data_IF_959364463717
#
_entry.id   IF_959364463717
#
_cell.length_a   1.000
_cell.length_b   1.000
_cell.length_c   1.000
_cell.angle_alpha   90.00
_cell.angle_beta   90.00
_cell.angle_gamma   90.00
#
_symmetry.space_group_name_H-M   'P 1'
#
loop_
_entity.id
_entity.type
_entity.pdbx_description
1 polymer ?
#
# COMPACT_ATOMS: atom_id res chain seq x y z
N UNK A 1 -1.65 13.17 16.31
CA UNK A 1 -0.81 13.44 15.04
C UNK A 1 -0.40 14.85 14.43
N UNK A 2 1.12 15.32 14.66
CA UNK A 2 1.24 16.12 13.92
C UNK A 2 2.09 15.68 12.43
N UNK A 3 1.84 16.71 11.38
CA UNK A 3 2.58 16.45 9.99
C UNK A 3 3.99 15.70 10.19
N UNK A 4 4.81 15.86 10.67
CA UNK A 4 6.16 15.34 10.85
C UNK A 4 6.06 14.23 11.43
N UNK A 5 5.14 13.73 12.51
CA UNK A 5 4.98 12.47 12.51
C UNK A 5 4.38 11.10 11.52
N UNK A 6 3.14 11.73 11.05
CA UNK A 6 2.49 11.73 9.76
C UNK A 6 3.53 11.06 8.68
N UNK A 7 4.73 11.93 8.35
CA UNK A 7 5.58 11.77 7.60
C UNK A 7 6.19 10.63 7.65
N UNK A 8 6.58 10.46 8.88
CA UNK A 8 7.37 9.31 9.18
C UNK A 8 6.71 8.23 8.93
N UNK A 9 5.78 8.25 9.86
CA UNK A 9 4.96 7.05 9.98
C UNK A 9 4.88 6.52 8.27
N UNK A 10 4.18 7.17 7.39
CA UNK A 10 4.16 7.29 5.83
C UNK A 10 5.32 6.52 5.23
N UNK A 11 6.17 7.32 5.38
CA UNK A 11 7.27 6.91 4.76
C UNK A 11 7.47 5.23 5.54
N UNK A 12 7.97 5.08 6.56
CA UNK A 12 7.82 4.22 6.96
C UNK A 12 7.26 2.63 6.41
N UNK A 13 5.65 3.14 6.50
CA UNK A 13 5.01 2.16 5.37
C UNK A 13 5.33 1.54 3.97
N UNK A 14 5.59 3.09 3.29
CA UNK A 14 5.95 3.08 1.89
C UNK A 14 7.18 2.36 1.96
N UNK A 15 8.54 2.07 2.80
CA UNK A 15 9.58 1.61 2.77
C UNK A 15 9.58 0.41 2.99
N UNK A 16 8.80 -0.09 3.61
CA UNK A 16 8.35 -1.63 3.90
C UNK A 16 7.59 -2.27 2.56
N UNK A 17 6.64 -1.31 2.07
CA UNK A 17 5.97 -2.10 1.05
C UNK A 17 7.45 -2.50 0.26
N UNK A 18 8.11 -1.60 -0.66
CA UNK A 18 9.62 -1.72 -1.34
C UNK A 18 10.75 -2.94 -0.20
N UNK A 19 10.47 -3.40 0.79
CA UNK A 19 11.05 -3.98 1.10
C UNK A 19 10.58 -5.07 1.05
N UNK A 20 9.23 -4.98 1.39
CA UNK A 20 8.21 -6.71 0.98
C UNK A 20 7.98 -7.12 -0.41
N UNK A 21 7.79 -6.38 -0.79
CA UNK A 21 7.88 -6.68 -2.52
C UNK A 21 9.28 -7.07 -2.89
N UNK A 22 10.52 -6.76 -2.11
CA UNK A 22 11.44 -7.23 -3.45
C UNK A 22 12.15 -8.38 -2.63
N UNK A 23 11.70 -9.31 -1.10
CA UNK A 23 11.37 -10.23 -0.61
C UNK A 23 10.70 -10.97 -1.08
N UNK A 24 9.72 -10.98 -2.00
CA UNK A 24 8.65 -11.76 -2.56
C UNK A 24 9.31 -13.01 -3.58
N UNK A 25 9.37 -14.20 -3.27
CA UNK A 25 9.85 -15.05 -3.77
C UNK A 25 9.01 -16.13 -4.96
N UNK A 26 8.11 -15.35 -5.32
CA UNK A 26 7.17 -16.10 -6.08
C UNK A 26 7.62 -15.98 -7.91
N UNK A 27 6.93 -15.86 -8.80
CA UNK A 27 7.33 -16.12 -10.29
C UNK A 27 6.21 -14.48 -10.64
N UNK A 28 5.50 -14.17 -9.70
CA UNK A 28 5.12 -12.53 -10.30
C UNK A 28 6.28 -11.45 -10.58
N UNK A 29 5.97 -10.75 -11.57
CA UNK A 29 6.98 -9.84 -11.57
C UNK A 29 6.34 -8.51 -11.21
N UNK A 30 6.04 -8.00 -10.59
CA UNK A 30 5.98 -6.57 -9.56
C UNK A 30 6.99 -5.62 -9.67
N UNK A 31 6.72 -4.59 -10.96
CA UNK A 31 7.77 -3.41 -10.61
C UNK A 31 7.04 -2.11 -10.02
N UNK A 32 7.99 -1.62 -9.24
CA UNK A 32 7.52 -0.23 -8.02
C UNK A 32 8.31 1.17 -8.62
N UNK A 33 7.73 1.99 -8.20
CA UNK A 33 7.98 2.99 -8.89
C UNK A 33 7.32 4.06 -7.23
N UNK A 34 8.71 5.22 -7.00
CA UNK A 34 7.88 6.26 -6.22
C UNK A 34 8.43 7.42 -6.80
N UNK A 35 7.26 8.50 -7.14
CA UNK A 35 7.75 9.80 -6.91
C UNK A 35 6.76 10.71 -6.24
N UNK A 36 7.53 11.64 -5.31
CA UNK A 36 6.76 12.32 -4.52
C UNK A 36 6.23 11.60 -3.46
N UNK A 37 4.92 12.01 -3.09
CA UNK A 37 4.08 11.21 -1.99
C UNK A 37 3.27 9.83 -2.39
N UNK A 38 3.60 9.50 -4.10
CA UNK A 38 3.13 8.28 -5.00
C UNK A 38 4.17 7.55 -5.26
N UNK A 39 3.38 5.99 -4.58
CA UNK A 39 4.04 5.02 -5.40
C UNK A 39 3.37 4.02 -6.15
N UNK A 40 3.61 3.57 -7.28
CA UNK A 40 2.71 2.99 -7.85
C UNK A 40 3.25 1.47 -8.39
N UNK A 41 2.39 0.42 -7.99
CA UNK A 41 2.49 -0.95 -8.38
C UNK A 41 1.97 -1.33 -9.77
N UNK A 42 3.17 -1.84 -10.37
CA UNK A 42 2.58 -2.30 -11.86
C UNK A 42 2.74 -3.83 -12.02
N UNK A 43 2.11 -4.09 -12.43
CA UNK A 43 1.70 -5.59 -12.85
C UNK A 43 1.74 -5.81 -14.16
N UNK A 44 2.15 -7.42 -14.48
CA UNK A 44 2.16 -8.07 -15.68
C UNK A 44 1.34 -7.42 -16.66
N UNK A 45 0.15 -7.70 -16.37
CA UNK A 45 -1.28 -7.96 -16.98
C UNK A 45 -1.62 -6.39 -17.16
N UNK A 46 -0.99 -5.39 -17.08
CA UNK A 46 -0.89 -3.96 -16.96
C UNK A 46 -2.04 -3.17 -15.72
N UNK A 47 -2.19 -4.10 -15.11
CA UNK A 47 -2.69 -3.63 -14.22
C UNK A 47 -2.02 -3.01 -12.73
N UNK A 48 -2.66 -1.66 -12.40
CA UNK A 48 -1.70 -0.98 -11.08
C UNK A 48 -2.29 -1.12 -9.72
N UNK A 49 -1.81 -0.61 -9.04
CA UNK A 49 -2.02 -0.84 -7.64
C UNK A 49 -1.21 1.05 -7.06
N UNK A 50 -2.30 2.01 -6.70
CA UNK A 50 -1.47 3.31 -6.03
C UNK A 50 -1.22 3.35 -4.87
N UNK A 51 -0.17 3.50 -4.06
CA UNK A 51 -0.16 4.08 -2.75
C UNK A 51 -0.12 5.47 -2.67
N UNK A 52 -0.62 6.29 -2.12
CA UNK A 52 -0.23 7.98 -2.10
C UNK A 52 -0.83 8.38 -0.58
N UNK A 53 0.40 9.26 -0.23
CA UNK A 53 0.07 9.98 0.87
C UNK A 53 -1.12 11.26 1.23
N UNK A 54 -1.90 11.18 1.67
CA UNK A 54 -2.82 12.40 1.54
C UNK A 54 -2.53 13.29 3.42
N UNK A 55 -1.59 14.35 3.58
CA UNK A 55 -1.36 14.56 4.41
C UNK A 55 -1.92 15.40 4.62
N UNK A 56 -2.87 16.85 4.11
CA UNK A 56 -4.05 17.81 5.12
C UNK A 56 -4.73 16.21 5.80
N UNK A 57 -4.85 15.08 5.22
CA UNK A 57 -5.73 14.10 6.42
C UNK A 57 -5.07 12.93 7.32
N UNK A 58 -3.83 12.98 7.41
CA UNK A 58 -2.96 12.72 7.93
C UNK A 58 -3.24 10.91 7.42
N UNK A 59 -3.84 10.40 6.25
CA UNK A 59 -3.95 9.16 5.75
C UNK A 59 -3.31 8.93 5.22
N UNK A 60 -3.30 7.72 4.57
CA UNK A 60 -2.59 6.76 3.58
C UNK A 60 -3.42 5.97 2.06
N UNK A 61 -3.83 6.13 0.91
CA UNK A 61 -4.83 5.95 0.16
C UNK A 61 -4.26 5.03 -0.64
N UNK A 62 -4.70 4.26 -0.82
CA UNK A 62 -4.23 2.66 -1.74
C UNK A 62 -6.04 2.51 -2.66
N UNK A 63 -5.10 2.90 -3.81
CA UNK A 63 -5.79 2.32 -5.30
C UNK A 63 -6.08 1.24 -5.61
N UNK A 64 -6.76 0.37 -6.22
CA UNK A 64 -6.38 -1.04 -6.34
C UNK A 64 -7.96 -1.44 -7.54
N UNK A 65 -7.70 -2.51 -8.42
CA UNK A 65 -8.58 -2.88 -9.46
C UNK A 65 -10.03 -2.92 -8.80
N UNK A 66 -9.60 -3.44 -7.65
CA UNK A 66 -11.45 -4.05 -6.61
C UNK A 66 -11.98 -1.88 -5.94
N UNK A 67 -11.14 -1.51 -5.87
CA UNK A 67 -11.51 -0.19 -5.40
C UNK A 67 -10.64 0.69 -4.73
N UNK A 68 -11.13 2.01 -4.02
CA UNK A 68 -9.87 2.37 -3.16
C UNK A 68 -10.25 2.61 -1.69
N UNK A 69 -9.57 2.96 -1.10
CA UNK A 69 -9.05 2.45 0.55
C UNK A 69 -8.62 3.59 1.01
N UNK A 70 -9.09 4.25 2.31
CA UNK A 70 -8.19 5.50 3.00
C UNK A 70 -8.29 4.85 4.31
N UNK A 71 -6.91 4.96 4.89
CA UNK A 71 -6.16 4.46 6.20
C UNK A 71 -5.65 5.33 7.01
N UNK A 72 -6.28 5.12 7.85
CA UNK A 72 -5.60 6.17 9.19
C UNK A 72 -4.99 5.19 10.13
N UNK A 73 -4.23 6.20 10.71
CA UNK A 73 -3.02 5.33 11.81
C UNK A 73 -3.99 5.58 13.00
N UNK A 74 -4.09 3.92 13.41
CA UNK A 74 -4.34 3.74 14.82
C UNK A 74 -4.29 2.87 15.69
N UNK A 75 -3.55 2.63 17.13
CA UNK A 75 -3.20 1.78 17.38
C UNK A 75 -1.87 0.92 17.00
N UNK A 76 -1.02 2.05 16.67
CA UNK A 76 -0.01 1.19 16.17
C UNK A 76 -0.57 0.19 14.10
N UNK A 77 -1.69 0.71 13.68
CA UNK A 77 -1.56 0.07 12.83
C UNK A 77 -2.41 1.05 11.55
N UNK A 78 -2.17 0.88 10.45
CA UNK A 78 -2.98 1.84 9.41
C UNK A 78 -4.50 0.98 9.42
N UNK A 79 -5.53 1.81 9.71
CA UNK A 79 -6.48 1.11 9.65
C UNK A 79 -7.93 2.06 8.12
N UNK A 80 -8.42 0.70 7.82
CA UNK A 80 -9.32 1.49 6.31
C UNK A 80 -10.48 1.84 6.82
N UNK A 81 -10.97 3.02 7.01
CA UNK A 81 -11.85 4.14 7.83
C UNK A 81 -13.39 3.35 7.26
N UNK A 82 -13.17 2.96 6.63
CA UNK A 82 -14.64 1.49 5.97
C UNK A 82 -15.08 0.53 7.07
N UNK A 83 -13.71 -0.30 6.16
CA UNK A 83 -13.96 -1.46 6.56
C UNK A 83 -13.68 -2.22 8.14
N UNK A 84 -12.27 -1.45 8.28
CA UNK A 84 -11.84 -1.58 9.51
C UNK A 84 -10.25 -2.66 9.70
N UNK A 85 -10.43 -2.60 8.03
CA UNK A 85 -9.37 -3.78 7.73
C UNK A 85 -8.33 -2.73 7.98
N UNK A 86 -6.89 -3.52 8.37
CA UNK A 86 -5.68 -3.17 8.23
C UNK A 86 -4.75 -3.55 6.98
N UNK A 87 -4.18 -1.79 6.64
CA UNK A 87 -3.27 -2.01 5.38
C UNK A 87 -2.66 -3.43 4.88
N UNK A 88 -1.84 -3.92 5.48
CA UNK A 88 -0.94 -5.06 5.08
C UNK A 88 -1.65 -6.09 4.50
N UNK A 89 -3.23 -6.49 5.08
CA UNK A 89 -3.79 -7.14 4.94
C UNK A 89 -4.72 -6.95 3.61
N UNK A 90 -5.46 -5.95 3.41
CA UNK A 90 -6.13 -5.01 1.65
C UNK A 90 -5.03 -5.21 0.97
N UNK A 91 -3.85 -5.06 1.07
CA UNK A 91 -2.76 -4.84 0.26
C UNK A 91 -2.50 -6.55 -0.40
N UNK A 92 -2.19 -7.31 0.35
CA UNK A 92 -2.26 -8.76 0.21
C UNK A 92 -3.10 -9.40 -0.54
N UNK A 93 -4.17 -9.26 -0.53
CA UNK A 93 -5.63 -9.28 -1.18
C UNK A 93 -4.98 -8.80 -2.75
N UNK A 94 -5.17 -7.75 -2.58
CA UNK A 94 -4.88 -6.97 -4.04
C UNK A 94 -4.03 -7.59 -4.59
N UNK A 95 -2.86 -7.74 -4.23
CA UNK A 95 -1.64 -8.10 -5.06
C UNK A 95 -2.14 -9.35 -5.13
N UNK A 96 -2.46 -10.23 -4.49
CA UNK A 96 -2.92 -11.98 -4.71
C UNK A 96 -4.14 -12.23 -6.16
N UNK A 97 -5.54 -10.91 -6.26
CA UNK A 97 -6.35 -10.78 -7.22
C UNK A 97 -5.56 -10.35 -8.12
N UNK A 98 -4.68 -9.12 -7.81
CA UNK A 98 -4.34 -8.80 -9.28
C UNK A 98 -2.86 -9.46 -10.52
N UNK A 99 -2.18 -10.32 -9.32
CA UNK A 99 -0.68 -11.04 -9.85
C UNK A 99 -1.58 -12.59 -10.27
N UNK A 100 -2.68 -12.96 -9.40
CA UNK A 100 -2.81 -14.23 -9.68
C UNK A 100 -2.23 -15.42 -9.11
N UNK A 101 -1.06 -15.04 -8.54
CA UNK A 101 -0.13 -15.20 -7.42
C UNK A 101 -0.59 -15.22 -5.64
N UNK A 102 -0.38 -15.79 -5.20
CA UNK A 102 -0.30 -15.79 -3.53
C UNK A 102 0.36 -15.15 -2.81
N UNK A 103 0.39 -13.56 -2.43
CA UNK A 103 1.34 -12.66 -1.35
C UNK A 103 1.04 -12.92 -0.01
N UNK A 104 1.78 -12.94 0.46
CA UNK A 104 2.69 -12.88 2.27
C UNK A 104 2.99 -11.63 2.50
N UNK A 105 2.01 -11.15 3.15
CA UNK A 105 3.82 -10.04 3.60
C UNK A 105 3.54 -10.47 5.06
#
# INVERSE_FOLDING_TARGET
MNDSEFHQLADQLLLSVEERLDEHDGDADIDYETHGSVMTLSFENGSKIVINRQEPMHQVWLATKAGGYHFSYQSSHWICDRSGTEFWALLEQACTAQSGEKFSF
#
